data_IF_727585195884
#
_entry.id   IF_727585195884
#
_cell.length_a   1.000
_cell.length_b   1.000
_cell.length_c   1.000
_cell.angle_alpha   90.00
_cell.angle_beta   90.00
_cell.angle_gamma   90.00
#
_symmetry.space_group_name_H-M   'P 1'
#
loop_
_entity.id
_entity.type
_entity.pdbx_description
1 polymer ?
#
# COMPACT_ATOMS: atom_id res chain seq x y z
N UNK A 1 13.77 -31.03 -5.93
CA UNK A 1 13.27 -29.36 -5.73
C UNK A 1 12.68 -28.94 -6.86
N UNK A 2 12.50 -28.91 -7.92
CA UNK A 2 12.33 -28.21 -9.17
C UNK A 2 9.77 -28.41 -8.51
N UNK A 3 10.05 -29.78 -8.91
CA UNK A 3 8.19 -29.75 -8.67
C UNK A 3 7.57 -29.49 -7.31
N UNK A 4 8.94 -29.22 -6.21
CA UNK A 4 8.11 -28.86 -4.92
C UNK A 4 8.22 -27.29 -5.21
N UNK A 5 8.98 -26.43 -5.58
CA UNK A 5 8.99 -25.06 -5.74
C UNK A 5 7.54 -24.79 -6.65
N UNK A 6 7.60 -25.15 -7.91
CA UNK A 6 6.20 -25.48 -8.43
C UNK A 6 4.81 -25.31 -7.87
N UNK A 7 5.05 -26.33 -7.25
CA UNK A 7 3.69 -26.54 -5.72
C UNK A 7 3.73 -25.51 -5.21
N UNK A 8 4.58 -24.93 -4.49
CA UNK A 8 4.38 -24.03 -3.71
C UNK A 8 4.20 -22.55 -4.24
N UNK A 9 4.33 -22.71 -5.16
CA UNK A 9 4.13 -21.39 -6.50
C UNK A 9 2.09 -20.70 -6.59
N UNK A 10 2.12 -22.39 -6.98
CA UNK A 10 0.63 -22.54 -7.49
C UNK A 10 -0.19 -22.42 -6.08
N UNK A 11 0.24 -22.81 -4.84
CA UNK A 11 -0.57 -22.31 -3.68
C UNK A 11 -0.46 -21.17 -3.27
N UNK A 12 0.40 -20.21 -3.49
CA UNK A 12 0.61 -18.78 -3.18
C UNK A 12 -0.97 -18.12 -4.28
N UNK A 13 -0.86 -18.51 -5.27
CA UNK A 13 -1.39 -17.93 -6.39
C UNK A 13 -2.76 -18.08 -6.12
N UNK A 14 -3.29 -19.23 -5.17
CA UNK A 14 -4.40 -19.28 -5.54
C UNK A 14 -5.11 -18.60 -3.90
N UNK A 15 -4.33 -18.54 -2.91
CA UNK A 15 -4.43 -17.72 -1.75
C UNK A 15 -4.83 -16.39 -1.91
N UNK A 16 -4.07 -15.84 -3.23
CA UNK A 16 -4.22 -14.29 -3.29
C UNK A 16 -5.24 -14.37 -4.05
N UNK A 17 -6.12 -15.66 -5.29
CA UNK A 17 -7.16 -15.11 -5.55
C UNK A 17 -8.04 -15.13 -4.62
N UNK A 18 -7.94 -15.70 -3.57
CA UNK A 18 -9.47 -16.33 -2.54
C UNK A 18 -9.23 -14.91 -1.81
N UNK A 19 -8.52 -14.29 -1.70
CA UNK A 19 -8.76 -12.82 -0.92
C UNK A 19 -8.91 -11.32 -1.77
N UNK A 20 -9.31 -11.60 -3.09
CA UNK A 20 -9.24 -11.18 -3.58
C UNK A 20 -10.67 -10.83 -3.39
N UNK A 21 -11.29 -9.52 -2.61
CA UNK A 21 -12.77 -9.25 -2.95
C UNK A 21 -12.44 -8.04 -3.95
N UNK A 22 -13.86 -8.52 -4.50
CA UNK A 22 -14.58 -6.89 -5.55
C UNK A 22 -15.80 -6.72 -4.83
N UNK A 23 -15.33 -5.37 -4.71
CA UNK A 23 -16.31 -4.05 -4.32
C UNK A 23 -16.83 -4.01 -5.87
N UNK A 24 -18.35 -4.84 -5.93
CA UNK A 24 -19.15 -4.75 -6.61
C UNK A 24 -19.61 -3.18 -6.66
N UNK A 25 -19.66 -1.88 -7.13
CA UNK A 25 -20.41 -0.68 -6.99
C UNK A 25 -21.64 -1.92 -7.71
N UNK A 26 -23.27 -1.05 -7.18
CA UNK A 26 -24.46 -1.08 -7.84
C UNK A 26 -24.46 0.53 -8.12
N UNK A 27 -23.61 0.07 -9.65
CA UNK A 27 -24.29 1.92 -10.26
C UNK A 27 -25.35 1.45 -11.36
N UNK A 28 -26.47 1.79 -10.61
CA UNK A 28 -27.72 2.19 -11.45
C UNK A 28 -27.52 3.67 -12.47
N UNK A 29 -28.34 3.52 -13.85
CA UNK A 29 -27.92 4.92 -14.94
C UNK A 29 -29.01 5.43 -14.57
N UNK A 30 -29.97 4.69 -14.11
CA UNK A 30 -31.17 6.07 -13.38
C UNK A 30 -30.95 6.81 -12.61
N UNK A 31 -30.00 6.16 -11.46
CA UNK A 31 -29.26 7.40 -10.41
C UNK A 31 -28.68 8.51 -10.88
N UNK A 32 -27.99 8.57 -12.41
CA UNK A 32 -27.22 9.69 -13.02
C UNK A 32 -27.65 10.70 -13.13
N UNK A 33 -27.76 11.71 -12.02
CA UNK A 33 -28.49 13.20 -12.31
C UNK A 33 -27.23 13.90 -12.78
N UNK A 34 -26.97 14.81 -13.60
CA UNK A 34 -26.07 15.88 -13.63
C UNK A 34 -26.00 16.88 -13.30
N UNK A 35 -25.83 16.96 -12.14
CA UNK A 35 -25.93 18.39 -11.21
C UNK A 35 -24.68 18.59 -11.34
N UNK A 36 -24.14 19.56 -11.90
CA UNK A 36 -22.83 20.24 -10.53
C UNK A 36 -22.98 20.73 -9.83
N UNK A 37 -22.83 19.81 -8.72
CA UNK A 37 -22.55 20.47 -7.37
C UNK A 37 -21.00 20.24 -6.91
N UNK A 38 -20.69 21.02 -6.84
CA UNK A 38 -19.50 21.46 -5.63
C UNK A 38 -18.89 20.14 -4.75
N UNK A 39 -19.87 19.74 -4.35
CA UNK A 39 -19.80 18.45 -3.22
C UNK A 39 -19.50 17.31 -3.98
N UNK A 40 -19.49 17.05 -5.25
CA UNK A 40 -19.44 15.16 -5.14
C UNK A 40 -18.03 14.94 -6.16
N UNK A 41 -16.90 15.97 -5.75
CA UNK A 41 -15.95 15.71 -6.09
C UNK A 41 -15.45 15.48 -4.26
N UNK A 42 -16.06 16.13 -3.14
CA UNK A 42 -15.52 16.51 -2.43
C UNK A 42 -15.86 14.85 -1.36
N UNK A 43 -16.86 13.95 -1.78
CA UNK A 43 -17.46 12.67 -1.66
C UNK A 43 -16.71 11.59 -1.74
N UNK A 44 -16.08 11.81 -2.96
CA UNK A 44 -14.75 10.88 -3.55
C UNK A 44 -13.76 11.18 -3.15
N UNK A 45 -13.50 12.39 -2.64
CA UNK A 45 -12.15 12.28 -2.24
C UNK A 45 -12.28 12.16 -0.62
N UNK A 46 -13.66 12.31 0.05
CA UNK A 46 -13.83 11.56 1.24
C UNK A 46 -13.31 9.84 1.06
N UNK A 47 -14.24 9.34 0.28
CA UNK A 47 -13.69 8.13 -0.02
C UNK A 47 -12.37 7.46 -0.09
N UNK A 48 -11.81 7.95 -0.87
CA UNK A 48 -10.39 8.02 -1.03
C UNK A 48 -9.30 8.14 -0.14
N UNK A 49 -9.48 9.03 0.46
CA UNK A 49 -8.91 9.65 2.00
C UNK A 49 -9.59 8.23 3.10
N UNK A 50 -10.60 7.71 3.22
CA UNK A 50 -10.92 6.71 3.75
C UNK A 50 -10.26 5.71 3.99
N UNK A 51 -10.20 5.64 2.68
CA UNK A 51 -9.19 4.18 1.92
C UNK A 51 -7.64 4.14 2.25
N UNK A 52 -7.61 4.89 1.81
CA UNK A 52 -6.18 5.33 1.91
C UNK A 52 -5.33 5.65 3.50
N UNK A 53 -6.31 6.18 4.29
CA UNK A 53 -6.13 6.45 5.88
C UNK A 53 -5.48 4.51 6.03
N UNK A 54 -7.03 3.63 6.16
CA UNK A 54 -6.78 1.89 6.67
C UNK A 54 -5.71 1.33 6.00
N UNK A 55 -5.54 2.08 5.19
CA UNK A 55 -4.22 0.92 4.25
C UNK A 55 -2.93 1.15 4.73
N UNK A 56 -2.71 2.68 4.77
CA UNK A 56 -1.50 3.28 5.55
C UNK A 56 -0.94 3.17 7.45
N UNK A 57 -2.48 2.66 7.76
CA UNK A 57 -2.59 2.73 9.22
C UNK A 57 -2.29 1.08 9.28
N UNK A 58 -3.05 0.35 8.67
CA UNK A 58 -2.22 -1.41 9.01
C UNK A 58 -0.97 -1.75 8.42
N UNK A 59 -0.59 -1.05 7.39
CA UNK A 59 0.57 -1.63 5.80
C UNK A 59 1.68 -0.99 7.59
N UNK A 60 1.56 0.26 8.00
CA UNK A 60 2.50 0.82 8.97
C UNK A 60 3.11 -0.22 10.01
N UNK A 61 1.96 -0.51 10.57
CA UNK A 61 2.08 -1.65 11.60
C UNK A 61 2.72 -3.10 11.36
N UNK A 62 2.29 -3.26 10.16
CA UNK A 62 2.35 -4.67 9.92
C UNK A 62 4.52 -4.41 9.47
N UNK A 63 4.86 -3.60 9.10
CA UNK A 63 6.14 -3.30 8.65
C UNK A 63 7.00 -3.32 9.75
N UNK A 64 6.27 -2.45 10.84
CA UNK A 64 7.24 -1.98 12.21
C UNK A 64 7.57 -3.58 12.46
N UNK A 65 6.39 -4.38 12.56
CA UNK A 65 6.57 -5.45 13.68
C UNK A 65 7.65 -6.56 12.78
N UNK A 66 7.67 -6.55 11.19
CA UNK A 66 9.04 -7.00 10.18
C UNK A 66 9.77 -6.51 10.84
N UNK A 67 10.40 -5.13 10.27
CA UNK A 67 12.13 -4.53 10.75
C UNK A 67 12.26 -5.38 12.61
N UNK A 68 11.13 -5.31 13.45
CA UNK A 68 11.63 -5.53 14.41
C UNK A 68 12.15 -6.93 14.71
N UNK A 69 11.16 -8.28 14.02
CA UNK A 69 11.66 -9.35 13.78
C UNK A 69 12.66 -9.75 13.07
N UNK A 70 12.97 -9.05 12.04
CA UNK A 70 14.28 -9.30 11.28
C UNK A 70 15.08 -8.64 11.84
N UNK A 71 15.84 -7.44 12.58
CA UNK A 71 16.50 -6.83 13.10
C UNK A 71 17.03 -7.65 14.42
N UNK A 72 16.10 -8.27 15.39
CA UNK A 72 16.25 -9.20 16.39
C UNK A 72 17.16 -10.63 15.83
N UNK A 73 16.53 -11.10 14.84
CA UNK A 73 16.73 -11.94 13.99
C UNK A 73 18.74 -11.81 13.23
N UNK A 74 18.87 -10.73 13.00
CA UNK A 74 19.89 -9.96 12.52
C UNK A 74 20.85 -10.14 13.21
N UNK A 75 20.57 -9.92 14.52
CA UNK A 75 21.53 -9.59 15.95
C UNK A 75 21.98 -10.85 15.88
N UNK A 76 20.68 -11.93 16.50
CA UNK A 76 21.20 -13.19 17.51
C UNK A 76 21.76 -14.54 16.20
N UNK A 77 21.15 -13.96 15.15
CA UNK A 77 21.62 -15.05 13.82
C UNK A 77 23.32 -15.49 13.76
N UNK A 78 23.63 -16.70 13.77
CA UNK A 78 25.35 -17.04 13.11
C UNK A 78 25.92 -16.27 11.54
N UNK A 79 26.64 -16.41 11.66
CA UNK A 79 27.01 -15.81 10.24
C UNK A 79 26.53 -16.43 8.73
N UNK A 80 25.89 -17.83 8.92
CA UNK A 80 25.47 -18.32 7.97
C UNK A 80 24.22 -17.78 8.19
N UNK A 81 23.37 -17.42 8.89
CA UNK A 81 22.28 -17.50 9.07
C UNK A 81 22.18 -15.55 8.67
N UNK A 82 22.90 -14.70 9.18
CA UNK A 82 22.83 -12.94 9.12
C UNK A 82 23.26 -13.19 7.17
N UNK A 83 23.58 -13.68 6.43
CA UNK A 83 23.37 -14.06 4.88
C UNK A 83 22.11 -14.07 4.16
N UNK A 84 21.31 -14.65 5.30
CA UNK A 84 19.66 -15.25 4.07
C UNK A 84 19.13 -13.98 4.90
N UNK A 85 19.07 -13.23 6.17
CA UNK A 85 18.58 -12.28 6.87
C UNK A 85 19.09 -11.08 5.93
N UNK A 86 19.82 -10.78 5.48
CA UNK A 86 20.27 -10.00 4.61
C UNK A 86 19.80 -9.51 3.43
N UNK A 87 19.57 -10.94 2.65
CA UNK A 87 18.50 -10.99 1.72
C UNK A 87 17.36 -10.26 1.92
N UNK A 88 16.93 -10.92 2.30
CA UNK A 88 15.13 -10.29 3.30
C UNK A 88 15.21 -9.44 3.58
N UNK A 89 16.19 -8.74 4.00
CA UNK A 89 16.26 -7.30 4.80
C UNK A 89 15.96 -6.45 3.59
N UNK A 90 16.24 -6.61 2.00
CA UNK A 90 15.83 -5.48 1.35
C UNK A 90 14.81 -5.31 0.33
N UNK A 91 14.31 -6.22 0.34
CA UNK A 91 12.34 -6.15 0.05
C UNK A 91 12.00 -5.26 0.98
N UNK A 92 12.22 -5.75 1.87
CA UNK A 92 11.67 -5.27 3.40
C UNK A 92 11.83 -3.43 3.78
N UNK A 93 12.82 -2.92 2.71
CA UNK A 93 13.66 -1.47 3.17
C UNK A 93 12.70 -1.05 1.78
N UNK A 94 12.78 -1.81 0.88
CA UNK A 94 12.03 -1.08 -0.26
C UNK A 94 10.37 -1.31 -0.20
N UNK A 95 9.89 -2.16 0.56
CA UNK A 95 8.45 -2.12 1.07
C UNK A 95 8.35 -0.77 1.93
N UNK A 96 9.06 -0.28 3.22
CA UNK A 96 9.07 0.53 3.82
C UNK A 96 9.72 2.10 3.32
N UNK A 97 9.99 1.73 1.85
CA UNK A 97 10.38 3.02 1.35
C UNK A 97 9.06 3.52 -0.05
N UNK A 98 8.48 2.68 -0.24
CA UNK A 98 7.10 2.88 -0.96
C UNK A 98 6.25 3.57 -0.10
N UNK A 99 6.12 2.73 1.15
CA UNK A 99 5.09 2.89 2.27
C UNK A 99 4.95 4.60 2.90
N UNK A 100 6.20 4.71 3.05
CA UNK A 100 6.52 6.44 3.52
C UNK A 100 6.53 7.41 2.61
N UNK A 101 7.12 7.06 1.24
CA UNK A 101 7.57 7.77 -0.14
C UNK A 101 6.20 7.81 -0.54
N UNK A 102 5.10 7.00 -0.90
CA UNK A 102 3.95 7.69 -1.07
C UNK A 102 3.46 8.60 -0.70
N UNK A 103 3.58 8.84 0.66
CA UNK A 103 3.11 9.91 1.96
C UNK A 103 3.76 11.16 1.63
N UNK A 104 5.13 11.11 1.54
CA UNK A 104 5.94 12.37 1.11
C UNK A 104 5.50 13.10 -0.61
N UNK A 105 5.69 12.00 -1.03
CA UNK A 105 5.42 12.62 -2.63
C UNK A 105 3.67 13.11 -2.75
N UNK A 106 2.99 12.39 -2.42
CA UNK A 106 1.19 13.51 -2.32
C UNK A 106 1.49 14.47 -1.29
N UNK A 107 2.36 14.67 -0.30
CA UNK A 107 2.08 15.89 0.42
C UNK A 107 2.79 16.92 -0.52
N UNK A 108 4.23 16.72 -1.37
CA UNK A 108 4.94 17.36 -2.35
C UNK A 108 3.86 17.62 -3.25
N UNK A 109 3.14 17.20 -3.66
CA UNK A 109 2.07 17.93 -4.80
C UNK A 109 0.94 18.15 -4.17
N UNK A 110 0.71 18.42 -3.55
CA UNK A 110 -0.43 19.36 -2.49
C UNK A 110 0.21 20.54 -2.40
N UNK A 111 1.39 20.71 -1.97
CA UNK A 111 2.01 21.88 -1.26
C UNK A 111 2.60 22.81 -3.20
N UNK A 112 2.64 21.68 -3.87
CA UNK A 112 2.84 22.63 -5.50
C UNK A 112 1.46 23.49 -5.80
N UNK A 113 0.63 22.31 -5.78
CA UNK A 113 -1.15 22.67 -6.43
C UNK A 113 -0.96 24.22 -5.76
N UNK A 114 -1.71 24.55 -4.51
CA UNK A 114 -2.50 25.36 -4.12
C UNK A 114 -1.48 26.58 -4.38
N UNK A 115 0.11 26.55 -4.49
CA UNK A 115 0.81 27.99 -4.47
C UNK A 115 0.78 28.09 -5.82
N UNK A 116 0.17 27.73 -7.09
CA UNK A 116 0.25 27.91 -8.41
C UNK A 116 -1.42 28.56 -8.54
N UNK A 117 -2.28 28.46 -8.11
CA UNK A 117 -3.64 28.53 -8.06
C UNK A 117 -3.95 30.07 -7.73
N UNK A 118 -3.25 29.92 -6.65
CA UNK A 118 -3.34 31.49 -5.76
C UNK A 118 -2.47 32.76 -6.23
N UNK A 119 -1.70 32.26 -7.37
CA UNK A 119 -0.70 33.68 -7.91
C UNK A 119 -0.73 33.71 -9.10
N UNK A 120 -2.03 33.54 -9.81
CA UNK A 120 -3.19 33.76 -10.76
C UNK A 120 -4.10 34.28 -10.64
N UNK A 121 -4.74 34.60 -9.57
CA UNK A 121 -6.02 35.90 -9.13
C UNK A 121 -5.48 36.86 -8.21
#
# INVERSE_FOLDING_TARGET
MKRKKTIILLLTIIIILANCSVVLADINPDDYRPVIRSDDAGDAIGLAQKIIGVINVVGTIILVITVIVLGIKYMLGSVEQRADYKKTMVPVLVGAILLFGTSWIIKLIYDIIPNTVSAIS
#
